data_IF_529975274036
#
_entry.id   IF_529975274036
#
_cell.length_a   1.000
_cell.length_b   1.000
_cell.length_c   1.000
_cell.angle_alpha   90.00
_cell.angle_beta   90.00
_cell.angle_gamma   90.00
#
_symmetry.space_group_name_H-M   'P 1'
#
loop_
_entity.id
_entity.type
_entity.pdbx_description
1 polymer ?
#
# COMPACT_ATOMS: atom_id res chain seq x y z
N UNK A 1 -6.15 2.19 -42.16
CA UNK A 1 -7.56 2.76 -42.22
C UNK A 1 -7.92 2.69 -41.14
N UNK A 2 -8.30 3.64 -40.28
CA UNK A 2 -8.17 3.58 -38.92
C UNK A 2 -7.59 4.79 -38.15
N UNK A 3 -6.12 5.46 -38.46
CA UNK A 3 -5.48 6.98 -38.07
C UNK A 3 -6.46 8.10 -38.76
N UNK A 4 -6.84 7.86 -40.23
CA UNK A 4 -7.78 8.33 -40.90
C UNK A 4 -8.92 8.94 -40.30
N UNK A 5 -9.46 7.76 -40.17
CA UNK A 5 -11.04 8.30 -39.04
C UNK A 5 -10.56 8.74 -37.83
N UNK A 6 -10.36 8.56 -36.96
CA UNK A 6 -9.97 9.35 -35.45
C UNK A 6 -9.42 11.04 -36.02
N UNK A 7 -8.58 10.91 -36.81
CA UNK A 7 -8.42 12.24 -37.46
C UNK A 7 -9.79 13.08 -37.61
N UNK A 8 -9.92 12.67 -38.47
CA UNK A 8 -11.43 13.26 -39.32
C UNK A 8 -12.27 13.02 -38.21
N UNK A 9 -12.54 12.84 -36.96
CA UNK A 9 -13.76 12.76 -36.15
C UNK A 9 -13.22 13.81 -34.94
N UNK A 10 -11.55 13.79 -34.89
CA UNK A 10 -11.25 15.15 -34.11
C UNK A 10 -11.54 16.30 -34.84
N UNK A 11 -11.25 16.36 -36.32
CA UNK A 11 -11.60 17.86 -37.22
C UNK A 11 -12.70 17.95 -36.67
N UNK A 12 -13.94 17.42 -36.61
CA UNK A 12 -15.34 17.60 -36.76
C UNK A 12 -15.54 17.97 -34.89
N UNK A 13 -14.96 17.39 -34.28
CA UNK A 13 -15.22 17.68 -33.32
C UNK A 13 -14.89 19.07 -32.48
N UNK A 14 -13.29 19.54 -33.14
CA UNK A 14 -12.48 20.77 -32.56
C UNK A 14 -13.39 21.54 -33.60
N UNK A 15 -14.38 21.59 -35.06
CA UNK A 15 -15.65 22.51 -35.74
C UNK A 15 -16.35 22.67 -34.68
N UNK A 16 -17.46 21.59 -33.93
CA UNK A 16 -17.84 21.54 -33.04
C UNK A 16 -17.57 22.63 -31.68
N UNK A 17 -16.74 22.00 -31.21
CA UNK A 17 -16.27 22.68 -29.71
C UNK A 17 -15.21 23.95 -29.81
N UNK A 18 -14.53 23.93 -30.80
CA UNK A 18 -13.08 24.45 -30.68
C UNK A 18 -11.85 23.56 -30.24
N UNK A 19 -10.47 24.45 -30.81
CA UNK A 19 -9.18 24.13 -30.18
C UNK A 19 -9.08 23.78 -28.77
N UNK A 20 -9.89 23.96 -27.92
CA UNK A 20 -9.79 24.33 -26.46
C UNK A 20 -10.67 23.09 -25.67
N UNK A 21 -11.53 22.34 -26.36
CA UNK A 21 -12.53 21.62 -26.09
C UNK A 21 -11.85 20.14 -25.65
N UNK A 22 -10.84 19.91 -26.31
CA UNK A 22 -9.87 18.80 -25.43
C UNK A 22 -8.96 18.87 -24.44
N UNK A 23 -8.22 19.87 -24.22
CA UNK A 23 -7.18 20.42 -23.55
C UNK A 23 -7.97 20.40 -22.52
N UNK A 24 -9.45 21.43 -22.48
CA UNK A 24 -10.66 22.19 -21.40
C UNK A 24 -10.56 20.73 -20.36
N UNK A 25 -11.48 19.51 -21.23
CA UNK A 25 -11.69 17.94 -20.56
C UNK A 25 -10.94 17.25 -20.10
N UNK A 26 -9.58 16.86 -20.87
CA UNK A 26 -8.35 16.78 -20.44
C UNK A 26 -8.24 16.90 -18.96
N UNK A 27 -7.91 18.77 -19.11
CA UNK A 27 -7.38 19.64 -17.78
C UNK A 27 -8.51 19.13 -16.42
N UNK A 28 -10.12 19.55 -16.92
CA UNK A 28 -10.48 18.77 -15.81
C UNK A 28 -11.42 17.46 -15.09
N UNK A 29 -11.15 16.34 -15.87
CA UNK A 29 -11.00 15.00 -15.96
C UNK A 29 -10.25 14.98 -15.44
N UNK A 30 -8.60 15.14 -15.47
CA UNK A 30 -7.29 14.98 -15.37
C UNK A 30 -7.19 15.97 -13.74
N UNK A 31 -7.84 16.69 -13.31
CA UNK A 31 -7.97 17.58 -11.57
C UNK A 31 -9.28 16.62 -10.93
N UNK A 32 -9.93 16.55 -11.66
CA UNK A 32 -11.19 15.58 -10.69
C UNK A 32 -10.36 13.96 -10.70
N UNK A 33 -10.15 13.08 -11.52
CA UNK A 33 -9.06 11.99 -11.08
C UNK A 33 -7.85 11.77 -10.02
N UNK A 34 -7.42 13.04 -9.66
CA UNK A 34 -6.65 12.74 -9.01
C UNK A 34 -6.82 13.21 -7.40
N UNK A 35 -8.38 14.38 -7.66
CA UNK A 35 -8.77 14.34 -6.05
C UNK A 35 -9.72 12.99 -5.58
N UNK A 36 -10.62 12.82 -6.40
CA UNK A 36 -11.32 11.25 -6.16
C UNK A 36 -10.27 9.97 -5.93
N UNK A 37 -9.23 10.11 -6.43
CA UNK A 37 -7.97 9.27 -6.08
C UNK A 37 -7.30 9.83 -4.93
N UNK A 38 -7.41 11.08 -4.17
CA UNK A 38 -6.21 11.10 -3.16
C UNK A 38 -7.53 10.76 -2.02
N UNK A 39 -8.80 11.45 -1.91
CA UNK A 39 -9.75 11.28 -1.29
C UNK A 39 -10.41 9.82 -1.13
N UNK A 40 -10.52 9.01 -2.07
CA UNK A 40 -10.36 7.59 -1.94
C UNK A 40 -9.08 6.81 -1.57
N UNK A 41 -7.54 7.25 -1.16
CA UNK A 41 -6.79 6.57 -0.76
C UNK A 41 -6.81 7.59 0.70
N UNK A 42 -7.86 8.11 1.51
CA UNK A 42 -7.26 8.59 2.62
C UNK A 42 -8.33 7.68 3.59
N UNK A 43 -9.50 7.70 2.74
CA UNK A 43 -10.99 6.84 3.16
C UNK A 43 -10.26 5.30 3.42
N UNK A 44 -9.37 4.91 2.43
CA UNK A 44 -8.78 3.59 2.31
C UNK A 44 -7.57 3.57 3.80
N UNK A 45 -6.55 4.13 3.97
CA UNK A 45 -6.20 4.48 5.18
C UNK A 45 -6.65 4.40 6.60
N UNK A 46 -8.25 5.38 6.58
CA UNK A 46 -8.52 5.69 7.70
C UNK A 46 -9.31 4.04 7.63
N UNK A 47 -9.90 3.65 7.20
CA UNK A 47 -10.26 2.02 7.41
C UNK A 47 -9.59 1.23 7.56
N UNK A 48 -8.15 1.14 6.71
CA UNK A 48 -7.12 0.01 7.27
C UNK A 48 -6.30 0.48 8.83
N UNK A 49 -6.44 1.74 9.25
CA UNK A 49 -5.92 2.09 10.53
C UNK A 49 -7.23 1.22 11.78
N UNK A 50 -8.13 2.05 11.44
CA UNK A 50 -9.25 2.16 12.23
C UNK A 50 -9.21 0.36 12.14
N UNK A 51 -9.28 -0.66 11.39
CA UNK A 51 -9.28 -2.07 11.82
C UNK A 51 -8.25 -3.10 12.53
N UNK A 52 -6.89 -2.45 12.10
CA UNK A 52 -5.90 -2.69 13.34
C UNK A 52 -5.91 -2.36 14.61
N UNK A 53 -6.52 -1.03 14.95
CA UNK A 53 -6.86 -0.47 15.54
C UNK A 53 -7.67 -1.40 17.04
N UNK A 54 -8.77 -1.91 16.33
CA UNK A 54 -10.35 -2.50 16.42
C UNK A 54 -9.17 -4.12 16.90
N UNK A 55 -8.43 -4.51 16.00
CA UNK A 55 -8.01 -6.00 15.95
C UNK A 55 -6.76 -6.32 16.97
N UNK A 56 -6.52 -4.99 17.48
CA UNK A 56 -5.30 -4.66 18.77
C UNK A 56 -6.16 -4.97 19.98
N UNK A 57 -6.81 -4.12 19.75
CA UNK A 57 -7.89 -4.01 21.03
C UNK A 57 -8.97 -5.39 21.36
N UNK A 58 -8.87 -6.26 20.47
CA UNK A 58 -10.23 -6.78 20.40
C UNK A 58 -9.22 -8.15 20.56
N UNK A 59 -7.83 -8.27 20.56
CA UNK A 59 -6.80 -9.29 20.62
C UNK A 59 -6.60 -9.13 22.29
N UNK A 60 -6.15 -8.09 22.46
CA UNK A 60 -6.18 -7.67 24.64
C UNK A 60 -7.39 -8.44 24.81
N UNK A 61 -8.56 -7.91 24.48
CA UNK A 61 -9.60 -8.22 25.77
C UNK A 61 -9.93 -10.23 25.59
N UNK A 62 -9.55 -10.56 24.20
CA UNK A 62 -9.15 -12.25 24.72
C UNK A 62 -8.24 -12.67 25.40
N UNK A 63 -6.95 -12.47 24.95
CA UNK A 63 -5.87 -12.84 25.40
C UNK A 63 -5.93 -12.50 27.29
N UNK A 64 -6.34 -11.38 27.56
CA UNK A 64 -7.33 -11.28 29.22
C UNK A 64 -8.17 -11.98 30.02
N UNK A 65 -9.25 -12.50 28.67
CA UNK A 65 -10.38 -13.92 29.05
C UNK A 65 -9.69 -15.19 29.05
N UNK A 66 -8.33 -15.19 28.27
CA UNK A 66 -7.25 -16.56 28.51
C UNK A 66 -6.70 -16.45 29.61
N UNK A 67 -6.28 -15.62 30.16
CA UNK A 67 -5.82 -16.15 31.33
C UNK A 67 -6.08 -16.37 32.79
N UNK A 68 -6.23 -18.25 32.70
CA UNK A 68 -6.53 -18.65 33.92
C UNK A 68 -5.90 -18.08 35.15
N UNK A 69 -5.45 -17.66 35.97
CA UNK A 69 -4.93 -17.40 37.37
C UNK A 69 -4.17 -18.57 38.11
N UNK A 70 -2.97 -18.23 37.54
CA UNK A 70 -1.78 -19.39 37.96
C UNK A 70 -0.71 -18.91 38.71
N UNK A 71 -0.93 -18.19 39.51
CA UNK A 71 0.05 -17.49 41.05
C UNK A 71 1.06 -19.35 41.19
N UNK A 72 2.20 -19.13 40.86
CA UNK A 72 3.11 -19.92 41.71
C UNK A 72 4.26 -19.72 41.12
N UNK A 73 5.09 -19.01 42.17
CA UNK A 73 6.98 -19.43 42.14
C UNK A 73 8.16 -19.89 40.70
N UNK A 74 9.25 -19.03 41.05
CA UNK A 74 10.47 -19.39 40.97
C UNK A 74 11.17 -19.93 39.90
N UNK A 75 12.33 -19.18 39.95
CA UNK A 75 13.77 -19.49 39.06
C UNK A 75 14.07 -19.85 37.83
N UNK A 76 15.15 -18.92 37.39
CA UNK A 76 16.31 -19.64 36.44
C UNK A 76 16.02 -19.23 35.60
N UNK A 77 17.27 -18.82 34.98
CA UNK A 77 18.44 -19.13 33.56
C UNK A 77 17.94 -20.46 32.58
N UNK A 78 18.25 -19.83 30.90
CA UNK A 78 18.85 -20.36 30.14
C UNK A 78 18.17 -19.84 28.93
N UNK A 79 19.00 -19.68 28.08
CA UNK A 79 20.42 -20.28 27.61
C UNK A 79 21.50 -19.47 26.20
N UNK A 80 21.88 -19.04 25.97
CA UNK A 80 22.81 -18.59 25.07
C UNK A 80 23.41 -19.80 24.06
N UNK A 81 23.47 -19.33 23.26
CA UNK A 81 24.75 -20.27 21.96
C UNK A 81 23.98 -21.84 21.55
N UNK A 82 23.37 -21.71 20.11
CA UNK A 82 24.68 -21.92 19.20
C UNK A 82 24.42 -22.21 17.35
N UNK A 83 24.97 -21.40 16.56
CA UNK A 83 24.76 -20.92 15.48
C UNK A 83 25.75 -21.32 14.87
N UNK A 84 26.93 -22.46 14.97
CA UNK A 84 27.97 -22.66 13.26
C UNK A 84 26.80 -23.63 12.57
N UNK A 85 26.86 -23.40 10.95
CA UNK A 85 28.25 -23.19 10.33
C UNK A 85 27.69 -23.60 8.94
N UNK A 86 28.77 -22.73 7.77
CA UNK A 86 28.90 -22.85 6.31
C UNK A 86 28.01 -22.04 5.99
N UNK A 87 28.41 -21.63 4.67
CA UNK A 87 29.53 -22.29 3.80
C UNK A 87 30.15 -20.61 2.85
N UNK A 88 31.19 -19.86 3.23
CA UNK A 88 32.23 -20.47 1.78
C UNK A 88 31.97 -19.65 0.57
N UNK A 89 32.53 -18.03 0.20
CA UNK A 89 33.50 -17.94 -0.65
C UNK A 89 34.04 -16.67 -0.37
N UNK A 90 35.68 -17.28 -0.52
CA UNK A 90 36.67 -17.35 -0.99
C UNK A 90 37.08 -15.89 -1.80
N UNK A 91 37.79 -15.41 -1.74
CA UNK A 91 39.04 -14.80 -2.09
C UNK A 91 40.23 -13.70 -1.23
N UNK A 92 41.13 -14.57 -0.79
CA UNK A 92 42.33 -13.80 -0.87
C UNK A 92 42.32 -12.72 -1.37
N UNK A 93 42.99 -11.37 -0.66
CA UNK A 93 44.16 -11.01 -0.33
C UNK A 93 45.38 -12.08 -0.75
N UNK A 94 45.32 -11.07 -2.26
CA UNK A 94 47.25 -11.07 -2.84
C UNK A 94 47.13 -10.04 -3.73
N UNK A 95 47.65 -9.02 -3.25
CA UNK A 95 49.00 -8.33 -4.84
C UNK A 95 48.60 -7.73 -6.16
#
# INVERSE_FOLDING_TARGET
MGSTEIIFIFVIYLLLFGAKGIPSLAKTMGEGMRHFRSATDDIQREILKGTDDLKSDFKKATDLRSKPNTSNNTKAKQKTEHKEKSESDKNDINK
#
